data_IF_747563025877
#
_entry.id   IF_747563025877
#
_cell.length_a   1.000
_cell.length_b   1.000
_cell.length_c   1.000
_cell.angle_alpha   90.00
_cell.angle_beta   90.00
_cell.angle_gamma   90.00
#
_symmetry.space_group_name_H-M   'P 1'
#
loop_
_entity.id
_entity.type
_entity.pdbx_description
1 polymer ?
#
# COMPACT_ATOMS: atom_id res chain seq x y z
N UNK A 1 -11.43 23.37 -0.62
CA UNK A 1 -12.14 24.58 -0.58
C UNK A 1 -13.06 23.91 0.54
N UNK A 2 -14.44 22.99 -0.14
CA UNK A 2 -15.29 22.67 0.55
C UNK A 2 -15.37 21.78 2.16
N UNK A 3 -13.87 21.18 2.13
CA UNK A 3 -13.96 20.17 3.19
C UNK A 3 -13.49 21.04 4.35
N UNK A 4 -12.65 22.35 4.41
CA UNK A 4 -12.08 23.42 5.68
C UNK A 4 -13.37 24.19 5.98
N UNK A 5 -14.39 24.36 4.91
CA UNK A 5 -15.38 25.25 5.43
C UNK A 5 -16.84 24.04 6.06
N UNK A 6 -16.64 23.17 5.47
CA UNK A 6 -17.55 22.20 6.45
C UNK A 6 -16.97 22.21 7.59
N UNK A 7 -15.38 21.84 7.63
CA UNK A 7 -15.10 21.52 8.95
C UNK A 7 -15.19 22.77 10.10
N UNK A 8 -14.85 24.06 9.59
CA UNK A 8 -15.16 25.48 10.41
C UNK A 8 -16.92 25.19 10.48
N UNK A 9 -17.49 25.21 9.74
CA UNK A 9 -19.09 25.11 10.06
C UNK A 9 -19.51 23.85 11.26
N UNK A 10 -18.81 22.72 11.28
CA UNK A 10 -18.85 21.72 12.33
C UNK A 10 -18.71 22.30 13.79
N UNK A 11 -17.44 22.79 13.48
CA UNK A 11 -16.51 23.13 15.06
C UNK A 11 -17.50 24.15 15.50
N UNK A 12 -18.33 25.13 14.60
CA UNK A 12 -18.89 26.29 15.08
C UNK A 12 -20.55 25.79 15.89
N UNK A 13 -20.87 24.92 14.99
CA UNK A 13 -22.13 24.17 15.26
C UNK A 13 -21.90 23.63 16.61
N UNK A 14 -21.08 22.18 16.99
CA UNK A 14 -20.59 21.69 18.54
C UNK A 14 -20.04 22.81 19.35
N UNK A 15 -19.14 23.73 18.98
CA UNK A 15 -18.98 24.82 19.96
C UNK A 15 -19.97 25.67 20.79
N UNK A 16 -21.23 25.47 19.80
CA UNK A 16 -22.41 26.89 19.97
C UNK A 16 -23.08 26.04 21.14
N UNK A 17 -22.81 24.05 20.89
CA UNK A 17 -24.14 23.51 21.66
C UNK A 17 -23.47 23.20 23.24
N UNK A 18 -22.33 22.46 22.89
CA UNK A 18 -21.52 22.31 24.40
C UNK A 18 -20.75 22.84 24.81
N UNK A 19 -20.05 23.62 24.55
CA UNK A 19 -19.63 25.56 24.64
C UNK A 19 -17.99 24.91 23.71
N UNK A 20 -16.83 25.86 23.58
CA UNK A 20 -16.19 26.18 23.18
C UNK A 20 -15.07 25.31 24.04
N UNK A 21 -14.63 25.30 25.26
CA UNK A 21 -13.60 24.40 26.08
C UNK A 21 -14.04 22.85 25.83
N UNK A 22 -15.28 22.60 26.12
CA UNK A 22 -15.12 20.62 25.66
C UNK A 22 -15.29 20.89 24.03
N UNK A 23 -15.56 21.24 23.43
CA UNK A 23 -14.92 21.29 22.04
C UNK A 23 -13.80 20.74 21.48
N UNK A 24 -12.79 21.66 22.55
CA UNK A 24 -11.35 21.77 22.39
C UNK A 24 -10.90 20.50 22.89
N UNK A 25 -11.42 20.23 23.59
CA UNK A 25 -11.34 18.95 24.62
C UNK A 25 -11.47 17.35 23.39
N UNK A 26 -12.58 17.91 23.01
CA UNK A 26 -12.73 16.73 22.09
C UNK A 26 -11.86 16.88 21.38
N UNK A 27 -11.99 17.63 20.02
CA UNK A 27 -10.88 17.96 19.54
C UNK A 27 -9.15 17.10 19.58
N UNK A 28 -8.77 17.54 20.59
CA UNK A 28 -7.63 17.01 21.04
C UNK A 28 -7.60 15.57 22.02
N UNK A 29 -8.48 15.39 22.18
CA UNK A 29 -8.77 13.51 22.61
C UNK A 29 -8.78 12.75 21.28
N UNK A 30 -9.47 12.96 20.22
CA UNK A 30 -9.37 12.77 19.36
C UNK A 30 -8.04 12.66 18.53
N UNK A 31 -7.36 13.57 18.55
CA UNK A 31 -6.04 13.86 17.96
C UNK A 31 -4.88 12.62 18.99
N UNK A 32 -5.15 12.42 20.08
CA UNK A 32 -4.26 11.43 21.01
C UNK A 32 -4.93 9.98 20.73
N UNK A 33 -5.85 10.16 20.63
CA UNK A 33 -6.18 8.64 20.44
C UNK A 33 -6.11 7.88 19.14
N UNK A 34 -6.26 9.07 18.08
CA UNK A 34 -5.72 8.66 16.75
C UNK A 34 -4.23 8.51 16.67
N UNK A 35 -3.39 8.99 17.40
CA UNK A 35 -2.44 9.05 17.14
C UNK A 35 -1.40 7.92 17.53
N UNK A 36 -2.25 7.29 19.15
CA UNK A 36 -1.86 6.16 19.53
C UNK A 36 -2.25 5.14 18.97
N UNK A 37 -3.23 4.98 18.20
CA UNK A 37 -3.76 3.76 17.03
C UNK A 37 -3.28 4.01 16.12
N UNK A 38 -2.70 5.10 15.52
CA UNK A 38 -1.95 5.19 14.70
C UNK A 38 -0.51 4.37 14.09
N UNK A 39 0.20 4.92 15.40
CA UNK A 39 1.40 4.38 15.77
C UNK A 39 1.52 2.79 16.67
N UNK A 40 0.45 2.44 16.95
CA UNK A 40 0.55 0.90 17.31
C UNK A 40 0.27 0.12 15.60
N UNK A 41 -0.66 0.79 14.89
CA UNK A 41 -1.22 -0.09 13.49
C UNK A 41 0.13 -0.06 12.61
N UNK A 42 1.02 1.15 12.93
CA UNK A 42 1.99 1.53 12.03
C UNK A 42 3.03 0.31 11.77
N UNK A 43 3.54 0.43 13.52
CA UNK A 43 4.67 -0.78 13.79
C UNK A 43 4.05 -2.49 13.13
N UNK A 44 2.60 -2.48 13.59
CA UNK A 44 1.97 -3.78 12.86
C UNK A 44 2.08 -3.96 11.64
N UNK A 45 2.21 -3.07 10.94
CA UNK A 45 2.45 -3.21 8.93
C UNK A 45 3.88 -2.84 9.16
N UNK A 46 4.26 -1.97 9.59
CA UNK A 46 6.33 -2.42 9.04
C UNK A 46 6.61 -3.46 9.47
N UNK A 47 5.93 -4.03 10.78
CA UNK A 47 6.74 -5.63 11.24
C UNK A 47 6.63 -6.61 9.99
N UNK A 48 4.88 -6.77 9.96
CA UNK A 48 4.62 -7.71 8.48
C UNK A 48 5.43 -7.52 7.14
N UNK A 49 5.37 -6.59 6.52
CA UNK A 49 6.61 -5.92 5.75
C UNK A 49 7.36 -6.14 5.86
N UNK A 50 8.56 -6.18 6.84
CA UNK A 50 9.66 -6.47 7.06
C UNK A 50 9.68 -7.96 6.92
N UNK A 51 8.87 -8.97 7.60
CA UNK A 51 8.69 -10.68 7.91
C UNK A 51 8.45 -10.95 6.27
N UNK A 52 7.65 -10.58 5.45
CA UNK A 52 7.38 -11.05 4.09
C UNK A 52 8.73 -10.91 3.18
N UNK A 53 9.28 -9.65 3.36
CA UNK A 53 10.75 -9.29 2.40
C UNK A 53 11.77 -10.55 3.03
N UNK A 54 11.58 -10.79 4.50
CA UNK A 54 12.45 -12.13 5.05
C UNK A 54 12.35 -13.48 4.21
N UNK A 55 11.14 -13.55 4.33
CA UNK A 55 10.81 -14.80 3.25
C UNK A 55 10.68 -14.56 1.65
N UNK A 56 11.25 -13.81 1.43
CA UNK A 56 11.42 -13.23 -0.61
C UNK A 56 10.02 -13.00 -0.97
N UNK A 57 9.20 -12.29 -0.42
CA UNK A 57 7.92 -11.75 -0.71
C UNK A 57 8.11 -10.72 -0.69
N UNK A 58 7.38 -10.22 -1.87
CA UNK A 58 7.01 -8.50 -1.64
C UNK A 58 5.70 -8.05 -0.86
N UNK A 59 6.02 -7.26 0.03
CA UNK A 59 4.95 -6.71 1.06
C UNK A 59 4.04 -5.66 0.11
N UNK A 60 3.83 -5.93 -0.77
CA UNK A 60 2.06 -4.77 -1.98
C UNK A 60 1.60 -4.54 -1.12
N UNK A 61 0.72 -5.66 -0.34
CA UNK A 61 -0.09 -5.14 0.54
C UNK A 61 0.00 -4.10 1.83
N UNK A 62 1.22 -4.47 2.10
CA UNK A 62 1.80 -3.91 3.40
C UNK A 62 1.95 -2.12 3.45
N UNK A 63 2.39 -2.05 2.02
CA UNK A 63 3.05 -0.86 1.35
C UNK A 63 1.66 0.21 1.05
N UNK A 64 0.80 -0.40 0.49
CA UNK A 64 -0.90 0.11 0.67
C UNK A 64 -1.37 0.43 1.45
N UNK A 65 -1.33 -0.44 3.02
CA UNK A 65 -1.99 -0.27 4.27
C UNK A 65 -0.95 0.82 4.65
N UNK A 66 0.18 0.83 4.68
CA UNK A 66 0.85 1.70 4.77
C UNK A 66 0.95 3.54 4.87
N UNK A 67 0.03 3.01 3.07
CA UNK A 67 0.06 4.48 2.78
C UNK A 67 -1.18 5.05 3.48
N UNK A 68 -2.49 3.67 3.21
CA UNK A 68 -3.64 4.29 3.79
C UNK A 68 -3.54 4.82 5.66
N UNK A 69 -2.77 4.24 6.16
CA UNK A 69 -2.44 4.93 7.61
C UNK A 69 -1.91 6.00 7.50
N UNK A 70 -1.08 6.35 6.54
CA UNK A 70 -0.43 7.81 6.12
C UNK A 70 -1.15 9.00 6.28
N UNK A 71 -1.74 8.22 5.45
CA UNK A 71 -3.11 9.43 4.64
C UNK A 71 -4.11 9.65 5.84
N UNK A 72 -4.54 8.66 6.65
CA UNK A 72 -5.38 8.27 7.63
C UNK A 72 -4.95 9.58 9.27
N UNK A 73 -3.38 9.53 8.98
CA UNK A 73 -2.97 10.29 10.18
C UNK A 73 -2.57 11.44 9.86
N UNK A 74 -2.50 11.82 8.71
CA UNK A 74 -2.48 13.55 8.63
C UNK A 74 -3.98 13.99 8.21
N UNK A 75 -5.06 13.17 8.09
CA UNK A 75 -6.21 13.82 8.64
C UNK A 75 -6.64 13.90 9.69
N UNK A 76 -6.29 13.08 10.59
CA UNK A 76 -6.34 13.09 12.26
C UNK A 76 -5.57 14.26 12.82
N UNK A 77 -3.97 14.56 12.45
CA UNK A 77 -3.35 15.52 12.43
C UNK A 77 -3.97 17.40 12.34
N UNK A 78 -5.53 17.24 11.19
CA UNK A 78 -5.63 18.44 10.72
C UNK A 78 -6.99 18.44 11.58
N UNK A 79 -7.07 19.29 12.72
CA UNK A 79 -8.28 19.36 13.95
C UNK A 79 -9.81 19.19 12.77
N UNK A 80 -10.49 18.46 13.21
CA UNK A 80 -11.54 18.51 12.49
C UNK A 80 -12.24 17.20 12.97
N UNK A 81 -13.91 17.51 12.85
CA UNK A 81 -14.79 16.28 13.40
C UNK A 81 -14.82 15.28 12.08
N UNK A 82 -15.13 15.88 10.87
CA UNK A 82 -15.29 15.41 9.70
C UNK A 82 -14.25 14.72 9.51
N UNK A 83 -12.82 14.97 9.46
CA UNK A 83 -11.98 14.52 9.17
C UNK A 83 -11.37 13.37 9.93
N UNK A 84 -11.71 13.70 11.27
CA UNK A 84 -11.36 12.61 12.10
C UNK A 84 -11.84 11.44 11.99
N UNK A 85 -13.63 11.92 11.71
CA UNK A 85 -14.15 10.39 11.45
C UNK A 85 -13.73 9.74 10.08
N UNK A 86 -12.84 10.57 8.82
CA UNK A 86 -12.63 9.44 8.10
C UNK A 86 -11.10 8.80 8.39
N UNK A 87 -10.50 9.64 9.00
CA UNK A 87 -9.05 9.39 9.94
C UNK A 87 -9.31 7.82 10.35
N UNK A 88 -9.91 7.78 11.27
CA UNK A 88 -10.50 6.71 12.10
C UNK A 88 -11.01 5.51 11.73
N UNK A 89 -11.88 6.04 10.03
CA UNK A 89 -12.40 4.90 9.29
C UNK A 89 -10.88 3.92 9.00
N UNK A 90 -10.16 5.08 8.47
CA UNK A 90 -8.97 4.14 7.89
C UNK A 90 -8.21 3.04 8.63
N UNK A 91 -8.20 4.13 10.42
CA UNK A 91 -7.64 3.30 11.50
C UNK A 91 -8.12 1.65 11.49
N UNK A 92 -9.37 1.57 10.94
CA UNK A 92 -10.11 0.31 11.26
C UNK A 92 -9.69 -0.90 9.95
N UNK A 93 -8.89 -2.20 10.85
CA UNK A 93 -7.99 -2.70 9.72
C UNK A 93 -9.00 -3.55 8.78
N UNK A 94 -10.21 -3.97 9.11
CA UNK A 94 -10.99 -4.31 7.42
C UNK A 94 -10.98 -3.26 6.68
N UNK A 95 -11.24 -2.09 7.28
CA UNK A 95 -11.62 -1.00 6.29
C UNK A 95 -10.80 -1.21 5.74
N UNK A 96 -9.59 -1.07 6.02
CA UNK A 96 -8.25 -0.73 5.51
C UNK A 96 -8.09 -1.93 4.25
N UNK A 97 -7.70 -3.19 4.65
CA UNK A 97 -7.94 -3.89 4.08
C UNK A 97 -8.49 -4.26 3.18
N UNK A 98 -9.61 -3.64 2.49
CA UNK A 98 -10.67 -3.91 2.02
C UNK A 98 -10.15 -2.63 0.97
N UNK A 99 -10.12 -1.89 0.86
CA UNK A 99 -9.14 -0.43 0.31
C UNK A 99 -7.87 -0.65 0.04
N UNK A 100 -7.08 -1.17 -0.10
CA UNK A 100 -5.80 -1.64 -0.22
C UNK A 100 -5.84 -2.99 -0.84
N UNK A 101 -6.74 -3.44 -1.07
CA UNK A 101 -6.61 -4.98 -2.19
C UNK A 101 -8.03 -4.51 -3.23
N UNK A 102 -8.42 -2.97 -2.61
CA UNK A 102 -9.24 -2.60 -3.75
C UNK A 102 -7.95 -1.47 -4.75
N UNK A 103 -7.01 -0.94 -4.08
CA UNK A 103 -6.03 0.02 -4.85
C UNK A 103 -5.21 -0.93 -5.15
N UNK A 104 -5.20 -1.78 -4.86
CA UNK A 104 -3.77 -2.67 -5.43
C UNK A 104 -4.53 -3.80 -6.82
N UNK A 105 -5.59 -3.91 -6.73
CA UNK A 105 -6.46 -4.29 -7.86
C UNK A 105 -6.47 -3.73 -9.46
N UNK A 106 -6.66 -2.54 -8.99
CA UNK A 106 -6.74 -1.52 -9.90
C UNK A 106 -5.29 -0.99 -10.52
N UNK A 107 -4.44 -1.00 -10.17
CA UNK A 107 -2.96 -1.20 -9.86
C UNK A 107 -2.32 -2.09 -11.16
N UNK A 108 -2.71 -3.16 -10.64
CA UNK A 108 -2.35 -4.27 -11.53
C UNK A 108 -3.11 -4.53 -13.05
N UNK A 109 -4.22 -4.01 -12.91
CA UNK A 109 -4.69 -4.16 -14.26
C UNK A 109 -4.51 -2.66 -15.05
N UNK A 110 -4.02 -1.75 -14.60
CA UNK A 110 -3.30 -0.84 -15.30
C UNK A 110 -1.91 -1.08 -16.03
N UNK A 111 -1.24 -2.04 -15.33
CA UNK A 111 0.48 -2.29 -15.62
C UNK A 111 0.23 -3.27 -16.36
N UNK A 112 -0.58 -4.36 -16.65
CA UNK A 112 -0.91 -5.11 -17.56
C UNK A 112 -1.06 -4.91 -18.72
N UNK A 113 -1.69 -3.65 -19.12
CA UNK A 113 -1.94 -3.04 -20.46
C UNK A 113 -0.28 -2.12 -21.11
N UNK A 114 0.58 -2.19 -20.51
CA UNK A 114 1.83 -1.68 -21.26
C UNK A 114 2.39 -2.55 -20.69
N UNK A 115 3.02 -3.83 -20.39
CA UNK A 115 3.79 -4.70 -20.34
C UNK A 115 3.37 -6.19 -21.36
N UNK A 116 3.48 -5.98 -22.42
CA UNK A 116 3.01 -7.36 -23.19
C UNK A 116 4.21 -8.33 -22.74
N UNK A 117 4.03 -9.04 -21.76
CA UNK A 117 4.80 -10.18 -21.38
C UNK A 117 3.76 -11.33 -21.58
N UNK A 118 4.39 -11.17 -22.87
CA UNK A 118 3.33 -12.68 -23.50
C UNK A 118 4.24 -14.29 -22.92
N UNK A 119 3.32 -14.98 -21.94
CA UNK A 119 3.78 -16.04 -21.54
C UNK A 119 3.55 -16.91 -22.28
N UNK A 120 4.80 -17.64 -22.99
CA UNK A 120 4.85 -18.21 -24.30
C UNK A 120 3.88 -19.43 -24.18
N UNK A 121 3.01 -20.16 -24.44
CA UNK A 121 1.96 -21.72 -24.71
C UNK A 121 3.00 -21.82 -25.49
N UNK A 122 3.83 -22.81 -24.97
CA UNK A 122 4.47 -24.03 -25.13
C UNK A 122 3.28 -25.18 -25.71
N UNK A 123 2.73 -24.89 -27.38
CA UNK A 123 2.43 -25.83 -28.22
C UNK A 123 3.35 -26.64 -28.67
N UNK A 124 3.23 -27.68 -28.49
CA UNK A 124 4.15 -28.94 -28.79
C UNK A 124 2.93 -29.47 -30.42
N UNK A 125 3.62 -29.21 -31.33
CA UNK A 125 2.76 -29.11 -32.83
C UNK A 125 4.11 -30.07 -33.18
N UNK A 126 4.48 -31.31 -33.86
CA UNK A 126 4.98 -32.08 -34.03
C UNK A 126 4.85 -31.77 -35.90
N UNK A 127 6.58 -31.48 -36.23
CA UNK A 127 6.36 -32.24 -37.50
C UNK A 127 7.67 -32.12 -37.77
N UNK A 128 8.00 -33.41 -38.63
CA UNK A 128 9.37 -33.63 -39.90
C UNK A 128 9.78 -32.69 -40.23
N UNK A 129 11.48 -32.62 -40.38
CA UNK A 129 11.80 -32.01 -41.54
C UNK A 129 13.30 -31.60 -41.24
N UNK A 130 14.06 -32.95 -41.95
CA UNK A 130 15.33 -32.92 -41.86
C UNK A 130 15.66 -31.68 -42.63
N UNK A 131 17.07 -31.03 -42.18
CA UNK A 131 18.22 -30.62 -42.55
C UNK A 131 18.98 -29.58 -41.57
N UNK A 132 20.13 -29.68 -41.92
CA UNK A 132 21.29 -28.77 -41.91
C UNK A 132 20.98 -27.74 -40.69
N UNK A 133 21.77 -27.88 -39.26
CA UNK A 133 22.45 -26.44 -38.40
C UNK A 133 22.95 -27.23 -37.89
N UNK A 134 23.99 -26.67 -37.87
CA UNK A 134 26.10 -26.28 -37.47
C UNK A 134 25.64 -26.39 -36.02
N UNK A 135 26.16 -27.23 -35.78
CA UNK A 135 26.75 -27.64 -34.02
C UNK A 135 27.97 -26.51 -33.64
N UNK A 136 27.96 -25.72 -32.83
CA UNK A 136 28.90 -24.92 -32.73
C UNK A 136 29.06 -24.99 -31.26
N UNK A 137 30.23 -26.32 -31.23
CA UNK A 137 31.32 -26.83 -29.96
C UNK A 137 32.18 -25.74 -29.23
N UNK A 138 31.36 -25.16 -28.17
CA UNK A 138 32.19 -24.02 -27.23
C UNK A 138 33.56 -24.86 -26.73
N UNK A 139 34.48 -24.59 -27.13
CA UNK A 139 36.06 -25.09 -26.77
C UNK A 139 35.97 -24.45 -25.08
N UNK A 140 36.16 -25.35 -24.10
CA UNK A 140 36.52 -25.19 -22.93
C UNK A 140 38.34 -25.05 -22.86
N UNK A 141 38.17 -23.78 -22.47
CA UNK A 141 39.59 -23.45 -22.31
C UNK A 141 39.90 -23.86 -20.67
N UNK A 142 40.93 -25.13 -20.59
CA UNK A 142 41.81 -25.87 -19.82
C UNK A 142 42.63 -24.79 -19.44
N UNK A 143 42.34 -24.18 -18.17
CA UNK A 143 43.74 -23.72 -17.95
C UNK A 143 44.90 -24.59 -17.41
N UNK A 144 46.00 -24.57 -18.10
CA UNK A 144 46.91 -25.01 -17.48
C UNK A 144 47.89 -24.19 -16.29
N UNK A 145 47.71 -25.14 -15.52
CA UNK A 145 49.02 -24.21 -14.34
C UNK A 145 49.93 -24.55 -14.91
N UNK A 146 50.94 -24.15 -14.47
CA UNK A 146 52.50 -23.90 -14.96
C UNK A 146 53.43 -23.56 -13.81
N UNK A 147 54.01 -24.17 -13.51
CA UNK A 147 54.83 -24.42 -12.14
C UNK A 147 55.46 -22.72 -11.93
#
# INVERSE_FOLDING_TARGET
>A
IVMPVLEMWLLISVGTQIGVLPTIGLVLLTAVVGAGLLREQGFATLWRGRQKLQEGQLPTTEIAEGFILAVSGALLLTPGFFTDVIGFAGLIPPIRVFFAKRIMKNMVVAGTQNAGFQPGSGQTSGHNGAADGEVFEGEAWERKDLD
#
